data_IF_871066282316
#
_entry.id   IF_871066282316
#
_cell.length_a   1.000
_cell.length_b   1.000
_cell.length_c   1.000
_cell.angle_alpha   90.00
_cell.angle_beta   90.00
_cell.angle_gamma   90.00
#
_symmetry.space_group_name_H-M   'P 1'
#
loop_
_entity.id
_entity.type
_entity.pdbx_description
1 polymer ?
#
# COMPACT_ATOMS: atom_id res chain seq x y z
N UNK A 1 2.05 7.65 17.90
CA UNK A 1 3.06 6.97 19.01
C UNK A 1 3.85 8.75 19.38
N UNK A 2 4.36 8.76 20.29
CA UNK A 2 5.46 10.30 20.57
C UNK A 2 6.43 10.02 19.76
N UNK A 3 7.24 11.20 19.43
CA UNK A 3 8.01 11.28 18.06
C UNK A 3 9.01 10.91 19.14
N UNK A 4 9.43 11.43 20.34
CA UNK A 4 10.20 11.20 21.09
C UNK A 4 11.06 9.45 21.80
N UNK A 5 9.44 8.93 21.59
CA UNK A 5 9.52 7.04 21.76
C UNK A 5 10.31 6.92 20.58
N UNK A 6 9.52 7.20 19.22
CA UNK A 6 10.46 6.81 18.25
C UNK A 6 11.78 7.11 17.66
N UNK A 7 12.22 8.13 18.18
CA UNK A 7 13.65 8.72 18.15
C UNK A 7 14.05 7.59 18.78
N UNK A 8 14.04 7.46 20.31
CA UNK A 8 14.79 6.74 21.13
C UNK A 8 14.68 5.07 20.33
N UNK A 9 13.24 4.62 20.21
CA UNK A 9 13.66 3.29 19.06
C UNK A 9 14.58 3.63 18.25
N UNK A 10 14.82 4.57 17.74
CA UNK A 10 15.66 4.40 16.28
C UNK A 10 17.34 4.52 16.98
N UNK A 11 17.30 4.71 17.76
CA UNK A 11 18.60 5.35 18.35
C UNK A 11 19.32 3.89 19.14
N UNK A 12 18.54 3.19 19.76
CA UNK A 12 18.65 1.71 19.59
C UNK A 12 18.63 0.81 19.09
N UNK A 13 17.68 0.80 18.28
CA UNK A 13 18.16 -0.04 17.11
C UNK A 13 19.16 -0.05 15.73
N UNK A 14 19.50 0.98 15.99
CA UNK A 14 20.87 1.50 15.18
C UNK A 14 21.81 1.45 15.45
N UNK A 15 21.94 1.20 16.84
CA UNK A 15 22.80 0.86 17.41
C UNK A 15 23.12 -0.30 17.65
N UNK A 16 22.36 -1.07 17.61
CA UNK A 16 22.38 -2.54 17.30
C UNK A 16 22.31 -3.38 16.05
N UNK A 17 21.61 -2.59 14.98
CA UNK A 17 22.47 -2.60 13.91
C UNK A 17 23.59 -2.68 13.45
N UNK A 18 24.50 -1.16 13.76
CA UNK A 18 26.13 -1.56 13.44
C UNK A 18 26.59 -2.14 14.47
N UNK A 19 26.62 -2.86 15.62
CA UNK A 19 27.80 -3.93 16.43
C UNK A 19 26.76 -5.37 15.70
N UNK A 20 25.87 -5.49 15.36
CA UNK A 20 25.51 -6.64 14.31
C UNK A 20 26.52 -7.00 13.11
N UNK A 21 26.36 -5.75 12.40
CA UNK A 21 27.33 -5.70 10.90
C UNK A 21 28.78 -5.81 11.38
N UNK A 22 29.08 -4.87 12.36
CA UNK A 22 30.52 -5.12 12.75
C UNK A 22 30.79 -6.54 13.13
N UNK A 23 30.07 -7.07 13.77
CA UNK A 23 30.14 -8.82 14.07
C UNK A 23 30.32 -9.72 13.02
N UNK A 24 29.27 -9.44 12.22
CA UNK A 24 28.94 -9.99 11.05
C UNK A 24 30.53 -9.63 9.71
N UNK A 25 30.74 -8.44 9.72
CA UNK A 25 32.16 -7.91 9.75
C UNK A 25 33.53 -8.30 10.16
N UNK A 26 33.58 -9.18 11.60
CA UNK A 26 34.69 -9.71 11.94
C UNK A 26 34.76 -11.44 12.08
N UNK A 27 33.75 -11.69 11.16
CA UNK A 27 33.40 -13.22 10.69
C UNK A 27 34.56 -13.76 9.49
N UNK A 28 35.21 -14.67 10.06
CA UNK A 28 36.37 -15.42 9.16
C UNK A 28 36.21 -15.83 7.85
N UNK A 29 34.77 -16.68 8.03
CA UNK A 29 34.51 -17.45 7.21
C UNK A 29 32.55 -17.02 6.38
N UNK A 30 32.78 -15.45 6.20
CA UNK A 30 31.42 -15.49 5.86
C UNK A 30 31.05 -15.84 4.25
N UNK A 31 31.97 -16.26 3.83
CA UNK A 31 31.34 -17.42 1.93
C UNK A 31 31.91 -18.29 2.11
N UNK A 32 31.38 -19.40 2.74
CA UNK A 32 31.99 -20.67 2.93
C UNK A 32 32.63 -21.41 1.81
N UNK A 33 32.40 -20.98 0.41
CA UNK A 33 32.59 -21.35 -0.77
C UNK A 33 33.58 -20.72 -1.52
N UNK A 34 34.23 -19.43 -0.88
CA UNK A 34 34.90 -18.30 -1.64
C UNK A 34 36.78 -18.69 -0.67
N UNK A 35 37.52 -17.92 -1.63
CA UNK A 35 38.88 -18.13 -0.88
C UNK A 35 38.52 -16.99 0.17
N UNK A 36 39.52 -17.16 1.43
CA UNK A 36 39.31 -16.16 2.37
C UNK A 36 40.23 -15.54 2.11
N UNK A 37 39.38 -14.10 2.37
CA UNK A 37 40.26 -12.86 2.15
C UNK A 37 39.38 -11.93 3.34
N UNK A 38 40.77 -11.70 4.08
CA UNK A 38 40.75 -10.77 5.20
C UNK A 38 39.87 -9.36 4.53
N UNK A 39 40.08 -9.00 3.72
CA UNK A 39 39.73 -7.71 2.91
C UNK A 39 38.52 -7.84 2.32
N UNK A 40 38.10 -8.57 1.96
CA UNK A 40 36.59 -8.68 1.39
C UNK A 40 35.60 -8.26 2.17
N UNK A 41 35.36 -7.06 0.83
CA UNK A 41 33.81 -6.23 2.09
C UNK A 41 31.81 -7.06 1.11
N UNK A 42 31.23 -6.58 1.50
CA UNK A 42 30.08 -7.09 1.12
C UNK A 42 29.74 -6.90 -0.30
N UNK A 43 29.71 -7.49 -0.57
CA UNK A 43 29.11 -6.69 -2.07
C UNK A 43 27.59 -6.05 -1.86
N UNK A 44 26.96 -5.75 -3.34
CA UNK A 44 26.13 -4.54 -3.17
C UNK A 44 24.43 -5.53 -2.58
N UNK A 45 24.50 -7.03 -2.99
CA UNK A 45 23.44 -7.63 -2.68
C UNK A 45 23.55 -7.83 -0.91
N UNK A 46 24.79 -8.16 -0.67
CA UNK A 46 24.75 -8.20 0.70
C UNK A 46 24.71 -6.95 1.33
N UNK A 47 25.14 -5.78 1.51
CA UNK A 47 24.94 -4.64 1.71
C UNK A 47 23.53 -4.25 2.21
N UNK A 48 22.81 -4.66 0.96
CA UNK A 48 21.00 -4.15 0.76
C UNK A 48 20.53 -5.17 2.21
N UNK A 49 21.20 -6.45 1.87
CA UNK A 49 20.32 -7.15 3.28
C UNK A 49 20.83 -7.12 4.99
N UNK A 50 22.63 -6.95 4.51
CA UNK A 50 23.08 -6.80 6.07
C UNK A 50 22.34 -4.98 6.49
N UNK A 51 22.63 -4.49 5.88
CA UNK A 51 22.21 -3.13 6.29
C UNK A 51 20.99 -1.98 5.97
N UNK A 52 21.24 -1.60 4.51
CA UNK A 52 20.01 -0.86 4.33
C UNK A 52 18.92 -1.06 4.38
N UNK A 53 18.53 -2.24 4.00
CA UNK A 53 17.21 -3.10 4.37
C UNK A 53 16.51 -2.91 5.96
N UNK A 54 17.55 -3.52 7.34
CA UNK A 54 17.17 -3.14 8.00
C UNK A 54 17.39 -1.17 8.80
N UNK A 55 18.48 -0.83 8.13
CA UNK A 55 18.16 0.55 8.31
C UNK A 55 16.55 1.39 7.92
N UNK A 56 16.33 0.46 6.60
CA UNK A 56 14.61 1.53 6.60
C UNK A 56 13.93 0.68 7.59
N UNK A 57 14.11 0.28 8.25
CA UNK A 57 12.98 -0.71 8.91
C UNK A 57 12.80 -0.38 9.93
N UNK A 58 14.13 0.59 10.53
CA UNK A 58 14.54 1.28 11.75
C UNK A 58 13.97 2.66 11.51
N UNK A 59 14.23 3.10 10.63
CA UNK A 59 13.65 4.57 10.07
C UNK A 59 11.65 4.07 10.06
N UNK A 60 11.84 3.38 9.80
CA UNK A 60 10.03 2.73 9.70
C UNK A 60 9.17 2.97 8.86
N UNK A 61 10.25 2.47 7.44
CA UNK A 61 9.58 2.12 6.37
C UNK A 61 10.28 0.39 6.54
N UNK A 62 8.35 -0.02 5.75
CA UNK A 62 7.99 -1.38 5.90
C UNK A 62 8.48 -2.11 4.27
N UNK A 63 9.15 -3.47 4.05
CA UNK A 63 9.12 -4.06 3.01
C UNK A 63 8.11 -4.91 2.32
N UNK A 64 8.17 -5.34 1.34
CA UNK A 64 7.45 -6.65 1.03
C UNK A 64 6.04 -5.73 0.99
N UNK A 65 4.98 -7.77 0.46
CA UNK A 65 3.66 -7.40 -0.05
C UNK A 65 2.94 -6.50 1.11
N UNK A 66 2.51 -5.35 0.90
CA UNK A 66 1.64 -4.80 2.27
C UNK A 66 2.90 -3.33 2.94
N UNK A 67 4.25 -3.73 2.18
CA UNK A 67 5.01 -2.58 3.03
C UNK A 67 4.68 -1.71 2.00
N UNK A 68 5.56 -0.18 2.20
CA UNK A 68 5.58 0.89 2.31
C UNK A 68 6.93 1.68 1.67
N UNK A 69 7.25 0.48 1.11
CA UNK A 69 9.04 0.65 0.01
C UNK A 69 8.47 -0.34 -1.02
N UNK A 70 8.59 0.30 -2.34
CA UNK A 70 8.87 -0.08 -3.65
C UNK A 70 10.30 -0.61 -3.89
N UNK A 71 10.42 -1.81 -3.34
CA UNK A 71 12.06 -2.89 -4.00
C UNK A 71 12.17 -2.99 -5.81
N UNK A 72 13.22 -2.25 -6.56
CA UNK A 72 13.30 -2.69 -7.67
C UNK A 72 12.52 -1.75 -8.74
N UNK A 73 11.93 -0.68 -7.86
CA UNK A 73 10.50 0.38 -8.89
C UNK A 73 10.81 0.49 -10.06
N UNK A 74 10.07 -0.19 -10.58
CA UNK A 74 10.35 0.00 -12.55
C UNK A 74 9.56 1.33 -12.76
N UNK A 75 10.50 2.37 -14.08
CA UNK A 75 10.47 3.40 -13.87
C UNK A 75 10.42 3.38 -15.84
N UNK A 76 8.84 3.29 -16.20
CA UNK A 76 8.67 2.86 -17.69
C UNK A 76 9.01 4.11 -18.45
N UNK A 77 9.82 4.35 -19.30
CA UNK A 77 10.31 5.36 -20.11
C UNK A 77 10.94 4.30 -21.41
N UNK A 78 11.42 5.03 -21.96
CA UNK A 78 12.06 4.51 -23.54
C UNK A 78 13.15 3.61 -23.61
N UNK A 79 13.92 3.59 -22.03
CA UNK A 79 14.52 2.07 -21.84
C UNK A 79 13.82 1.73 -20.16
N UNK A 80 14.19 0.28 -20.00
CA UNK A 80 13.39 0.39 -18.56
C UNK A 80 14.66 0.67 -17.54
N UNK A 81 14.39 1.39 -16.43
CA UNK A 81 15.46 1.91 -15.82
C UNK A 81 14.58 1.11 -13.99
N UNK A 82 15.21 0.88 -12.81
CA UNK A 82 14.80 0.65 -11.97
C UNK A 82 15.68 1.26 -10.44
N UNK A 83 14.41 2.05 -9.61
CA UNK A 83 15.23 2.50 -8.44
C UNK A 83 15.39 1.26 -7.42
N UNK A 84 16.50 1.73 -6.87
CA UNK A 84 16.76 0.24 -6.03
C UNK A 84 15.24 0.27 -4.75
N UNK A 85 15.68 1.48 -4.18
CA UNK A 85 14.45 1.63 -3.35
C UNK A 85 13.52 3.19 -3.03
N UNK A 86 11.67 3.21 -3.47
CA UNK A 86 11.24 3.83 -3.17
C UNK A 86 10.31 4.08 -2.00
N UNK A 87 9.96 4.96 -1.09
CA UNK A 87 9.48 4.83 0.23
C UNK A 87 8.26 5.54 -0.49
N UNK A 88 6.87 5.07 -0.29
CA UNK A 88 5.58 5.88 -0.65
C UNK A 88 4.98 5.75 0.60
N UNK A 89 3.67 6.86 0.38
CA UNK A 89 2.32 6.49 0.74
C UNK A 89 1.69 5.70 0.69
N UNK A 90 1.66 5.10 1.80
CA UNK A 90 0.53 3.85 1.66
C UNK A 90 -0.61 3.56 0.89
N UNK A 91 -1.30 4.54 0.77
CA UNK A 91 -2.64 4.62 -0.10
C UNK A 91 -1.98 5.29 -1.07
N UNK A 92 -1.40 6.40 -1.49
CA UNK A 92 -1.78 7.19 -2.29
C UNK A 92 -0.31 6.87 -3.49
N UNK A 93 0.83 5.78 -3.29
CA UNK A 93 1.74 5.52 -3.90
C UNK A 93 2.68 6.87 -3.84
N UNK A 94 2.22 7.67 -3.50
CA UNK A 94 3.06 8.89 -4.19
C UNK A 94 4.70 8.86 -3.21
N UNK A 95 5.78 8.96 -3.94
CA UNK A 95 7.12 8.98 -3.84
C UNK A 95 7.64 10.02 -2.41
N UNK A 96 8.07 9.58 -1.55
CA UNK A 96 8.53 10.32 -0.17
C UNK A 96 10.05 10.05 -0.05
N UNK A 97 10.49 8.95 -0.41
CA UNK A 97 11.79 8.85 -0.53
C UNK A 97 12.50 7.95 -1.22
N UNK A 98 13.84 8.64 -1.92
CA UNK A 98 14.31 7.83 -2.99
C UNK A 98 15.51 7.61 -2.09
N UNK A 99 15.93 5.69 -2.47
CA UNK A 99 16.77 5.19 -1.66
C UNK A 99 17.68 4.49 -2.91
N UNK A 100 18.67 5.44 -3.27
CA UNK A 100 20.09 4.63 -4.20
C UNK A 100 21.17 3.71 -3.41
N UNK A 101 20.85 2.51 -3.32
CA UNK A 101 22.08 1.41 -2.89
C UNK A 101 23.50 1.39 -3.40
N UNK A 102 24.32 1.40 -2.48
CA UNK A 102 25.71 0.89 -3.11
C UNK A 102 26.60 -0.17 -2.26
N UNK A 103 27.38 -1.29 -3.00
CA UNK A 103 28.30 -1.50 -2.02
C UNK A 103 29.06 -1.11 -1.04
N UNK A 104 29.33 -1.76 -0.16
CA UNK A 104 29.64 -1.69 1.20
C UNK A 104 31.52 -0.74 0.76
N UNK A 105 31.78 -1.61 -0.03
CA UNK A 105 33.51 -0.91 -0.17
C UNK A 105 33.40 0.09 -1.39
N UNK A 106 32.81 1.07 -1.74
CA UNK A 106 31.87 2.04 -2.63
C UNK A 106 33.00 3.24 -1.86
N UNK A 107 33.88 3.86 -3.01
CA UNK A 107 34.55 5.25 -2.23
C UNK A 107 33.69 6.12 -1.95
N UNK A 108 33.90 6.50 -1.07
CA UNK A 108 33.39 8.22 -0.22
C UNK A 108 33.53 9.38 -1.40
N UNK A 109 32.95 10.41 -1.27
CA UNK A 109 32.99 11.49 -2.16
C UNK A 109 34.66 12.01 -1.81
N UNK A 110 35.31 12.21 -3.47
CA UNK A 110 36.43 12.90 -3.13
C UNK A 110 36.56 13.70 -4.71
N UNK A 111 37.00 14.37 -4.52
CA UNK A 111 37.19 15.47 -5.82
C UNK A 111 38.67 14.72 -6.49
N UNK A 112 38.57 15.23 -7.97
CA UNK A 112 39.33 15.03 -8.36
C UNK A 112 40.75 15.72 -8.41
N UNK A 113 42.00 15.17 -9.00
CA UNK A 113 43.28 15.61 -8.57
C UNK A 113 43.13 17.23 -8.83
N UNK A 114 43.59 17.40 -8.05
CA UNK A 114 43.98 19.13 -8.06
C UNK A 114 42.77 20.43 -7.91
N UNK A 115 41.04 19.50 -7.01
CA UNK A 115 40.04 20.27 -6.76
C UNK A 115 40.26 20.57 -5.03
N UNK A 116 40.32 21.77 -4.92
CA UNK A 116 40.03 21.93 -3.55
C UNK A 116 38.25 22.80 -2.84
N UNK A 117 38.12 21.80 -2.30
CA UNK A 117 36.60 22.38 -1.49
C UNK A 117 36.13 22.60 -0.32
N UNK A 118 35.89 23.87 0.24
CA UNK A 118 35.45 23.82 1.52
C UNK A 118 35.09 22.84 2.60
N UNK A 119 34.10 21.93 1.66
CA UNK A 119 33.73 20.60 2.25
C UNK A 119 33.05 19.84 1.14
N UNK A 120 32.52 18.72 1.88
CA UNK A 120 32.13 17.71 0.70
C UNK A 120 30.88 17.89 0.32
N UNK A 121 30.07 18.81 0.98
CA UNK A 121 29.07 19.00 0.50
C UNK A 121 28.79 19.83 -0.81
N UNK A 122 30.37 20.96 -0.40
CA UNK A 122 30.41 21.86 -1.96
C UNK A 122 30.66 20.96 -2.92
N UNK A 123 31.75 20.09 -3.17
CA UNK A 123 31.94 18.96 -3.94
C UNK A 123 30.83 18.61 -4.41
N UNK A 124 30.04 18.20 -3.40
CA UNK A 124 28.71 17.11 -4.32
C UNK A 124 27.76 18.30 -4.57
N UNK A 125 27.57 19.81 -4.29
CA UNK A 125 26.79 21.12 -5.22
C UNK A 125 27.65 20.81 -6.34
N UNK A 126 28.94 20.70 -6.45
CA UNK A 126 29.56 21.39 -8.21
C UNK A 126 29.89 20.33 -8.91
N UNK A 127 29.75 19.23 -8.48
CA UNK A 127 29.60 17.89 -9.19
C UNK A 127 28.14 17.97 -9.85
N UNK A 128 27.04 18.34 -9.16
CA UNK A 128 25.31 18.27 -9.30
C UNK A 128 25.43 19.51 -10.50
N UNK A 129 25.73 20.53 -10.39
CA UNK A 129 25.83 21.66 -11.31
C UNK A 129 26.56 20.96 -12.45
N UNK A 130 27.74 19.92 -12.54
CA UNK A 130 28.38 19.94 -13.24
C UNK A 130 27.36 18.43 -14.05
N UNK A 131 26.82 17.35 -14.20
CA UNK A 131 25.89 16.68 -14.25
C UNK A 131 24.67 17.69 -15.05
N UNK A 132 24.01 18.40 -13.99
CA UNK A 132 23.21 19.48 -14.64
C UNK A 132 23.47 19.98 -16.13
N UNK A 133 24.87 20.72 -16.09
CA UNK A 133 25.46 21.14 -17.81
C UNK A 133 25.30 20.35 -18.44
N UNK A 134 24.99 18.74 -18.42
CA UNK A 134 25.41 17.69 -19.57
C UNK A 134 27.06 17.75 -19.72
N UNK A 135 27.80 17.84 -18.99
CA UNK A 135 29.28 18.29 -19.08
C UNK A 135 29.60 16.07 -18.74
N UNK A 136 30.90 16.04 -19.63
CA UNK A 136 31.40 14.68 -19.40
C UNK A 136 31.82 14.06 -18.28
N UNK A 137 31.68 13.04 -17.81
CA UNK A 137 32.27 12.55 -16.64
C UNK A 137 34.03 12.76 -16.60
N UNK A 138 34.76 12.76 -17.80
CA UNK A 138 35.94 13.33 -17.62
C UNK A 138 36.51 14.62 -17.09
N UNK A 139 35.33 15.21 -17.30
CA UNK A 139 35.66 16.47 -16.66
C UNK A 139 35.05 16.86 -14.95
N UNK A 140 34.43 16.06 -14.71
CA UNK A 140 33.50 16.10 -13.16
C UNK A 140 34.81 16.51 -11.88
N UNK A 141 34.10 17.34 -11.40
CA UNK A 141 34.76 18.03 -9.74
C UNK A 141 34.87 16.63 -9.51
N UNK A 142 34.25 15.70 -9.14
CA UNK A 142 34.47 14.43 -8.15
C UNK A 142 34.28 13.39 -9.05
N UNK A 143 35.36 12.41 -8.21
CA UNK A 143 35.72 11.30 -8.80
C UNK A 143 34.36 10.45 -10.02
N UNK A 144 34.47 9.66 -10.98
CA UNK A 144 34.28 9.06 -11.73
C UNK A 144 32.67 8.72 -11.10
N UNK A 145 32.89 7.59 -10.26
CA UNK A 145 31.94 6.85 -9.38
C UNK A 145 30.51 7.84 -9.02
N UNK A 146 30.90 9.13 -8.24
CA UNK A 146 30.33 9.75 -8.00
C UNK A 146 29.23 10.33 -9.07
N UNK A 147 30.04 11.36 -10.01
CA UNK A 147 29.30 12.04 -11.21
C UNK A 147 28.12 10.43 -11.78
N UNK A 148 28.20 9.52 -11.71
CA UNK A 148 27.70 8.46 -12.11
C UNK A 148 26.45 8.18 -11.24
N UNK A 149 26.50 8.32 -10.52
CA UNK A 149 25.68 8.51 -9.17
C UNK A 149 24.62 9.22 -9.14
N UNK A 150 25.38 10.47 -9.01
CA UNK A 150 24.75 11.50 -9.15
C UNK A 150 23.65 11.73 -10.39
N UNK A 151 24.14 11.40 -11.63
CA UNK A 151 23.45 11.79 -13.06
C UNK A 151 21.83 10.32 -12.88
N UNK A 152 22.28 9.58 -11.95
CA UNK A 152 21.20 8.29 -11.89
C UNK A 152 20.63 8.97 -11.02
N UNK A 153 20.33 9.33 -9.81
CA UNK A 153 19.66 10.12 -8.74
C UNK A 153 18.93 11.01 -9.88
N UNK A 154 19.35 12.15 -10.35
CA UNK A 154 19.15 13.49 -11.73
C UNK A 154 17.86 12.86 -11.70
N UNK A 155 18.34 11.51 -13.14
CA UNK A 155 17.50 11.31 -13.46
C UNK A 155 16.10 10.50 -13.06
N UNK A 156 16.33 9.99 -12.10
CA UNK A 156 15.11 9.50 -11.42
C UNK A 156 14.32 10.54 -11.09
N UNK A 157 15.02 11.72 -9.81
CA UNK A 157 14.30 12.99 -9.18
C UNK A 157 13.65 13.74 -10.69
N UNK A 158 14.17 14.02 -12.15
CA UNK A 158 13.84 14.61 -12.93
C UNK A 158 12.24 13.56 -13.47
N UNK A 159 12.68 12.60 -13.76
CA UNK A 159 11.12 11.67 -14.48
C UNK A 159 10.24 11.40 -13.24
N UNK A 160 10.51 11.54 -11.99
CA UNK A 160 9.49 11.46 -11.19
C UNK A 160 8.61 12.78 -11.11
N UNK A 161 8.99 14.05 -11.59
CA UNK A 161 8.57 15.69 -11.65
C UNK A 161 8.16 15.50 -12.95
N UNK A 162 8.77 15.62 -14.07
CA UNK A 162 8.81 15.49 -15.48
C UNK A 162 7.14 14.82 -15.50
N UNK A 163 7.42 13.49 -15.53
CA UNK A 163 6.52 12.26 -16.09
C UNK A 163 5.10 12.33 -14.81
N UNK A 164 5.56 12.19 -13.68
CA UNK A 164 4.51 11.96 -12.89
C UNK A 164 3.58 13.12 -11.93
N UNK A 165 4.71 14.03 -11.92
CA UNK A 165 4.28 15.42 -11.27
C UNK A 165 4.45 15.40 -10.30
N UNK A 166 5.44 14.36 -9.54
CA UNK A 166 5.75 14.39 -8.41
C UNK A 166 7.01 15.41 -7.56
N UNK A 167 6.68 16.08 -6.32
CA UNK A 167 7.99 16.97 -6.03
C UNK A 167 8.51 15.68 -5.19
N UNK A 168 9.82 15.06 -4.96
CA UNK A 168 10.23 14.04 -3.80
C UNK A 168 10.88 15.10 -2.73
N UNK A 169 10.45 14.52 -1.71
CA UNK A 169 10.82 15.21 -0.19
C UNK A 169 11.53 14.95 0.05
N UNK A 170 12.94 13.51 -0.17
CA UNK A 170 14.11 13.29 0.30
C UNK A 170 14.34 11.86 -0.21
N UNK A 171 16.24 12.64 -1.23
CA UNK A 171 17.16 11.15 -1.42
C UNK A 171 17.60 10.98 -1.05
N UNK A 172 18.51 9.34 -0.67
CA UNK A 172 19.70 9.45 -0.13
C UNK A 172 20.69 8.43 -0.99
N UNK A 173 22.15 8.73 -1.31
CA UNK A 173 22.51 7.59 -1.47
C UNK A 173 23.30 7.31 -0.35
N UNK A 174 23.48 5.41 -0.45
CA UNK A 174 24.20 4.84 0.44
C UNK A 174 24.98 3.97 0.78
N UNK A 175 26.11 3.44 1.22
CA UNK A 175 27.10 2.20 1.71
C UNK A 175 26.82 1.84 2.80
N UNK A 176 27.67 0.72 3.51
CA UNK A 176 27.54 0.65 4.48
C UNK A 176 28.50 1.69 5.10
N UNK A 177 29.42 2.34 4.52
CA UNK A 177 30.47 3.28 4.62
C UNK A 177 30.16 4.68 4.74
N UNK A 178 29.11 5.36 4.65
CA UNK A 178 28.72 5.93 4.27
C UNK A 178 27.21 7.04 4.05
N UNK A 179 26.87 8.11 4.17
CA UNK A 179 25.56 8.28 3.47
C UNK A 179 25.30 9.39 3.37
N UNK A 180 24.68 9.84 2.08
CA UNK A 180 24.64 11.19 1.48
C UNK A 180 22.84 11.78 1.31
N UNK A 181 22.47 12.34 2.16
CA UNK A 181 20.94 12.56 2.59
C UNK A 181 20.51 14.27 1.36
N UNK A 182 19.56 14.33 0.10
CA UNK A 182 19.61 15.80 -0.22
C UNK A 182 18.22 16.00 0.22
N UNK A 183 17.88 16.75 1.20
CA UNK A 183 16.90 17.08 1.90
C UNK A 183 15.81 17.97 1.12
N UNK A 184 15.79 18.34 -0.15
CA UNK A 184 14.86 19.40 -1.66
C UNK A 184 15.72 18.20 -2.60
N UNK A 185 15.62 17.23 -3.19
CA UNK A 185 15.85 16.71 -4.27
C UNK A 185 15.64 17.00 -5.74
N UNK A 186 14.29 17.47 -5.76
CA UNK A 186 13.55 18.30 -6.89
C UNK A 186 14.14 19.61 -7.03
N UNK A 187 14.31 20.20 -5.84
CA UNK A 187 15.17 21.41 -6.09
C UNK A 187 16.43 21.23 -6.22
N UNK A 188 16.74 20.52 -5.71
CA UNK A 188 18.40 20.25 -5.64
C UNK A 188 18.98 20.31 -7.14
N UNK A 189 18.21 19.09 -7.57
CA UNK A 189 19.20 18.48 -8.81
C UNK A 189 18.09 19.53 -10.11
N UNK A 190 17.15 20.13 -9.97
CA UNK A 190 16.60 20.49 -11.35
C UNK A 190 16.30 21.99 -11.51
N UNK A 191 17.14 22.91 -10.15
CA UNK A 191 16.26 24.59 -10.46
C UNK A 191 17.57 24.78 -9.74
N UNK A 192 18.31 24.78 -8.22
CA UNK A 192 19.27 25.46 -7.59
C UNK A 192 19.58 24.37 -6.48
N UNK A 193 21.64 24.21 -6.93
CA UNK A 193 21.58 23.35 -5.30
C UNK A 193 21.80 24.75 -4.44
N UNK A 194 21.77 24.19 -3.14
CA UNK A 194 22.35 24.44 -2.21
C UNK A 194 22.82 23.62 -1.11
N UNK A 195 24.10 24.09 -1.06
CA UNK A 195 24.96 23.82 0.24
C UNK A 195 24.30 22.60 1.39
N UNK A 196 23.38 23.63 1.94
CA UNK A 196 22.67 23.39 3.17
C UNK A 196 21.27 22.13 3.11
N UNK A 197 21.42 21.93 1.48
CA UNK A 197 19.98 21.05 1.27
C UNK A 197 20.92 19.74 1.30
N UNK A 198 22.31 19.44 1.52
CA UNK A 198 22.74 18.24 1.28
C UNK A 198 23.36 18.09 2.97
N UNK A 199 23.08 16.70 3.02
CA UNK A 199 24.20 15.82 4.71
C UNK A 199 24.52 14.96 4.19
N UNK A 200 25.94 14.80 4.54
CA UNK A 200 27.15 14.30 4.81
C UNK A 200 27.25 13.26 6.09
N UNK A 201 27.40 12.18 5.80
CA UNK A 201 27.80 11.39 6.97
C UNK A 201 28.68 10.12 6.37
N UNK A 202 29.39 10.00 7.97
CA UNK A 202 30.44 8.60 7.84
C UNK A 202 29.98 7.58 8.58
N UNK A 203 30.42 6.61 8.60
CA UNK A 203 29.48 5.51 9.87
C UNK A 203 30.03 5.51 10.97
N UNK A 204 31.23 6.19 10.82
CA UNK A 204 31.68 6.66 12.55
C UNK A 204 30.60 7.26 13.63
N UNK A 205 29.92 8.44 12.46
CA UNK A 205 29.20 9.70 12.53
C UNK A 205 27.59 8.73 12.94
N UNK A 206 27.08 7.41 13.00
CA UNK A 206 25.88 7.29 12.54
C UNK A 206 24.72 7.24 14.48
N UNK A 207 25.92 7.23 14.92
CA UNK A 207 25.79 6.67 16.14
C UNK A 207 25.05 8.42 17.11
N UNK A 208 26.01 8.97 16.77
CA UNK A 208 26.56 10.46 17.13
C UNK A 208 25.54 11.02 17.11
N UNK A 209 25.03 11.06 15.35
CA UNK A 209 24.08 12.20 14.64
C UNK A 209 23.01 11.33 14.25
N UNK A 210 22.27 10.29 15.07
CA UNK A 210 21.28 9.18 14.79
C UNK A 210 20.15 10.42 14.99
N UNK A 211 20.11 11.49 15.91
CA UNK A 211 18.60 12.60 15.74
C UNK A 211 18.48 13.16 14.65
N UNK A 212 19.74 13.03 13.83
CA UNK A 212 19.82 14.13 12.52
C UNK A 212 19.25 13.01 11.78
N UNK A 213 20.03 11.70 11.76
CA UNK A 213 19.24 11.24 10.42
C UNK A 213 17.56 10.58 10.55
N UNK A 214 17.13 10.44 12.04
CA UNK A 214 15.90 10.46 11.97
C UNK A 214 14.87 11.56 11.59
N UNK A 215 15.66 13.11 11.99
CA UNK A 215 14.82 14.03 11.35
C UNK A 215 14.74 14.11 10.01
N UNK A 216 16.24 13.86 9.44
CA UNK A 216 16.31 13.84 7.90
C UNK A 216 14.95 12.58 7.20
N UNK A 217 14.89 11.34 7.52
CA UNK A 217 14.62 9.99 6.75
C UNK A 217 13.52 9.30 7.33
N UNK A 218 13.34 9.99 9.16
CA UNK A 218 12.21 8.70 9.80
C UNK A 218 11.17 8.82 9.13
N UNK A 219 10.00 8.15 8.55
CA UNK A 219 8.42 8.19 7.79
C UNK A 219 7.51 9.08 8.18
N UNK A 220 7.78 9.04 9.74
CA UNK A 220 6.71 9.96 10.54
C UNK A 220 7.37 11.51 10.69
N UNK A 221 8.44 11.30 9.96
CA UNK A 221 8.46 12.96 9.39
C UNK A 221 8.47 13.40 8.28
N UNK A 222 8.57 12.54 7.83
CA UNK A 222 8.40 12.21 5.78
C UNK A 222 6.89 12.78 5.29
N UNK A 223 6.28 11.80 6.37
CA UNK A 223 4.67 11.84 5.93
C UNK A 223 3.46 11.89 7.63
N UNK A 224 2.85 12.42 7.78
CA UNK A 224 1.55 11.73 8.97
C UNK A 224 0.62 10.93 8.14
N UNK A 225 1.13 9.88 7.94
CA UNK A 225 -0.03 9.03 7.45
C UNK A 225 -0.43 8.77 8.68
N UNK A 226 -2.00 9.37 8.65
CA UNK A 226 -3.47 9.05 9.30
C UNK A 226 -3.21 7.91 9.95
N UNK A 227 -3.69 7.32 11.01
CA UNK A 227 -3.76 5.92 11.78
C UNK A 227 -4.62 5.15 11.04
N UNK A 228 -4.90 3.73 10.59
CA UNK A 228 -6.06 2.55 9.56
C UNK A 228 -6.22 1.84 10.78
N UNK A 229 -8.20 2.23 11.05
CA UNK A 229 -8.47 3.61 10.50
C UNK A 229 -8.41 4.96 11.54
N UNK A 230 -8.60 5.80 11.11
CA UNK A 230 -8.78 6.76 11.85
C UNK A 230 -10.66 6.90 12.40
N UNK A 231 -10.67 7.54 13.83
CA UNK A 231 -11.95 7.91 13.94
C UNK A 231 -12.41 9.18 13.54
N UNK A 232 -13.74 9.49 13.52
CA UNK A 232 -14.64 10.69 13.32
C UNK A 232 -13.56 11.44 14.03
N UNK A 233 -13.34 11.88 14.94
CA UNK A 233 -12.59 12.59 15.87
C UNK A 233 -11.08 12.69 15.53
N UNK A 234 -10.51 12.23 14.99
CA UNK A 234 -9.15 12.40 14.24
C UNK A 234 -9.14 13.05 13.13
N UNK A 235 -10.04 13.03 11.92
CA UNK A 235 -10.34 13.34 11.08
C UNK A 235 -9.32 15.13 10.70
N UNK A 236 -9.76 15.69 11.85
CA UNK A 236 -9.49 17.83 11.81
C UNK A 236 -7.92 17.57 12.17
N UNK A 237 -7.31 16.33 11.93
CA UNK A 237 -5.67 16.16 12.70
C UNK A 237 -5.19 16.31 11.37
N UNK A 238 -5.39 15.68 10.61
CA UNK A 238 -4.87 15.22 9.16
C UNK A 238 -5.67 15.59 8.16
N UNK A 239 -7.05 16.33 8.08
CA UNK A 239 -7.81 16.31 6.63
C UNK A 239 -8.59 17.83 7.79
N UNK A 240 -8.59 18.96 6.19
CA UNK A 240 -9.46 20.25 6.06
C UNK A 240 -10.24 19.90 5.19
N UNK A 241 -11.55 20.34 5.26
CA UNK A 241 -13.16 20.00 4.56
C UNK A 241 -12.21 20.85 3.00
N UNK A 242 -11.73 21.77 3.04
CA UNK A 242 -11.16 22.52 1.34
C UNK A 242 -10.06 21.54 0.56
N UNK A 243 -9.39 20.77 1.32
CA UNK A 243 -8.62 19.36 1.00
C UNK A 243 -9.65 18.33 0.00
N UNK A 244 -10.54 18.12 0.50
CA UNK A 244 -11.72 17.00 0.04
C UNK A 244 -12.23 16.87 -0.95
N UNK A 245 -11.86 16.20 -2.20
CA UNK A 245 -13.03 16.01 -3.26
C UNK A 245 -14.13 15.31 -3.42
N UNK A 246 -14.24 14.41 -2.14
CA UNK A 246 -15.42 13.28 -2.03
C UNK A 246 -15.38 12.60 -0.77
N UNK A 247 -16.83 11.96 -0.05
CA UNK A 247 -16.83 10.65 0.27
C UNK A 247 -17.55 10.07 -0.22
N UNK A 248 -16.73 8.24 0.04
CA UNK A 248 -17.66 7.04 -0.01
C UNK A 248 -17.93 6.46 0.98
N UNK A 249 -19.16 5.95 0.68
CA UNK A 249 -19.42 4.56 1.59
C UNK A 249 -18.36 3.40 1.87
N UNK A 250 -18.57 2.65 2.48
CA UNK A 250 -17.81 1.14 2.05
C UNK A 250 -17.77 -0.01 3.93
N UNK A 251 -17.09 -0.80 3.45
CA UNK A 251 -16.91 -1.31 4.70
C UNK A 251 -15.62 -2.39 4.62
N UNK A 252 -15.52 -2.48 6.09
CA UNK A 252 -13.98 -3.67 6.51
C UNK A 252 -14.52 -4.82 6.43
N UNK A 253 -14.39 -5.22 6.02
CA UNK A 253 -14.41 -7.06 6.17
C UNK A 253 -13.75 -7.98 6.60
N UNK A 254 -14.25 -8.76 7.49
CA UNK A 254 -13.36 -9.79 7.93
C UNK A 254 -13.52 -10.81 7.69
N UNK A 255 -13.00 -12.07 6.97
CA UNK A 255 -13.52 -13.26 7.29
C UNK A 255 -12.75 -14.54 8.25
N UNK A 256 -13.67 -15.19 8.50
CA UNK A 256 -13.13 -16.20 10.24
C UNK A 256 -13.59 -17.34 9.28
N UNK A 257 -12.16 -17.99 8.83
CA UNK A 257 -12.75 -19.33 8.24
C UNK A 257 -12.41 -20.37 9.63
N UNK A 258 -12.01 -19.94 10.91
CA UNK A 258 -11.80 -20.92 11.79
C UNK A 258 -13.22 -20.56 12.41
N UNK A 259 -13.95 -20.38 12.48
CA UNK A 259 -15.17 -20.26 12.87
C UNK A 259 -15.56 -21.50 13.33
N UNK A 260 -15.99 -21.52 14.75
CA UNK A 260 -16.45 -23.05 15.09
C UNK A 260 -15.62 -23.16 16.36
N UNK A 261 -15.50 -24.78 16.68
CA UNK A 261 -14.63 -26.00 17.47
C UNK A 261 -13.33 -26.24 16.89
N UNK A 262 -12.48 -26.34 16.84
CA UNK A 262 -11.63 -26.95 16.26
C UNK A 262 -11.38 -28.59 15.94
N UNK A 263 -12.85 -29.05 16.90
CA UNK A 263 -12.96 -30.30 16.60
C UNK A 263 -14.24 -30.59 15.78
N UNK A 264 -14.94 -29.88 15.23
CA UNK A 264 -16.16 -29.66 13.89
C UNK A 264 -15.81 -29.51 12.81
N UNK A 265 -16.18 -29.18 11.73
CA UNK A 265 -16.21 -28.67 10.46
C UNK A 265 -16.12 -27.67 10.96
N UNK A 266 -15.35 -26.36 10.26
CA UNK A 266 -15.38 -25.44 10.60
C UNK A 266 -16.42 -24.65 9.67
N UNK A 267 -17.26 -23.26 10.61
CA UNK A 267 -18.35 -22.50 9.83
C UNK A 267 -17.62 -21.09 10.10
N UNK A 268 -17.27 -21.24 8.59
CA UNK A 268 -16.86 -19.57 8.44
C UNK A 268 -17.90 -18.48 8.87
N UNK A 269 -17.58 -17.38 9.22
CA UNK A 269 -18.18 -15.82 9.80
C UNK A 269 -17.30 -14.83 8.98
N UNK A 270 -18.76 -13.85 8.72
CA UNK A 270 -18.12 -12.91 7.92
C UNK A 270 -18.62 -11.68 8.70
N UNK A 271 -17.80 -10.81 9.34
CA UNK A 271 -17.78 -9.80 10.16
C UNK A 271 -17.92 -8.42 9.39
N UNK A 272 -18.18 -7.12 9.91
CA UNK A 272 -18.83 -5.88 8.70
C UNK A 272 -18.76 -5.11 9.75
N UNK A 273 -17.99 -4.54 9.46
CA UNK A 273 -17.37 -3.07 9.73
C UNK A 273 -17.90 -1.87 8.72
N UNK A 274 -18.78 -0.83 9.49
CA UNK A 274 -19.17 0.51 8.10
C UNK A 274 -17.84 1.31 8.04
N UNK A 275 -17.41 1.85 7.32
CA UNK A 275 -16.30 2.38 6.88
C UNK A 275 -16.94 3.79 6.09
N UNK A 276 -15.86 5.09 6.43
CA UNK A 276 -16.12 5.83 4.90
C UNK A 276 -14.74 6.24 5.04
N UNK A 277 -14.47 6.44 3.19
CA UNK A 277 -13.40 6.91 2.82
C UNK A 277 -13.59 8.14 2.15
N UNK A 278 -12.43 9.05 2.82
CA UNK A 278 -12.49 10.01 2.26
C UNK A 278 -11.46 10.90 1.73
N UNK A 279 -11.92 11.21 0.43
CA UNK A 279 -10.68 11.48 -0.33
C UNK A 279 -10.65 12.78 -0.63
N UNK A 280 -9.21 13.17 -0.55
CA UNK A 280 -8.54 14.65 -1.45
C UNK A 280 -8.72 14.63 -2.84
N UNK A 281 -8.34 15.97 -2.98
CA UNK A 281 -7.84 16.28 -4.29
C UNK A 281 -6.80 15.60 -4.95
N UNK A 282 -5.86 15.42 -4.20
CA UNK A 282 -4.70 14.60 -4.60
C UNK A 282 -4.91 13.20 -4.70
N UNK A 283 -6.08 12.39 -4.55
CA UNK A 283 -6.25 11.24 -4.35
C UNK A 283 -6.11 10.21 -3.10
N UNK A 284 -5.28 11.04 -2.12
CA UNK A 284 -5.25 10.10 -1.20
C UNK A 284 -6.77 9.94 -0.25
N UNK A 285 -6.62 8.87 0.13
CA UNK A 285 -7.42 7.93 0.86
C UNK A 285 -7.42 8.20 2.32
N UNK A 286 -8.42 8.66 2.74
CA UNK A 286 -8.05 8.23 4.31
C UNK A 286 -9.60 7.07 4.64
N UNK A 287 -8.84 6.43 5.85
CA UNK A 287 -10.49 5.56 6.09
C UNK A 287 -10.51 5.82 7.46
N UNK A 288 -11.93 6.12 7.63
CA UNK A 288 -12.60 6.19 8.77
C UNK A 288 -13.38 5.11 8.88
N UNK A 289 -13.43 4.61 10.53
CA UNK A 289 -14.46 3.87 11.22
C UNK A 289 -14.72 4.16 12.46
N UNK A 290 -15.63 4.04 13.35
CA UNK A 290 -15.95 4.80 14.75
C UNK A 290 -16.01 3.20 15.35
N UNK A 291 -17.00 2.16 15.09
CA UNK A 291 -17.23 0.87 15.66
C UNK A 291 -16.15 -0.09 15.70
N UNK A 292 -16.07 -0.13 16.83
CA UNK A 292 -15.16 -1.53 16.90
C UNK A 292 -15.91 -2.50 17.09
N UNK A 293 -16.97 -3.03 17.30
CA UNK A 293 -18.11 -3.97 17.16
C UNK A 293 -18.36 -3.90 15.79
N UNK A 294 -18.42 -5.25 15.21
CA UNK A 294 -18.51 -6.12 14.03
C UNK A 294 -20.27 -6.11 13.86
N UNK A 295 -21.01 -6.15 12.70
CA UNK A 295 -22.58 -6.33 12.28
C UNK A 295 -21.91 -8.09 12.01
N UNK A 296 -22.00 -9.42 12.48
CA UNK A 296 -21.67 -10.08 11.72
C UNK A 296 -22.80 -10.53 10.38
N UNK A 297 -22.10 -10.68 9.66
CA UNK A 297 -23.09 -11.42 8.31
C UNK A 297 -23.94 -12.09 8.66
N UNK A 298 -25.59 -12.23 8.40
CA UNK A 298 -25.88 -13.69 8.44
C UNK A 298 -27.48 -13.08 8.14
N UNK A 299 -28.32 -14.34 7.91
CA UNK A 299 -29.70 -14.44 7.38
C UNK A 299 -30.80 -14.38 8.96
N UNK A 300 -31.29 -13.51 9.32
CA UNK A 300 -32.47 -13.63 10.40
C UNK A 300 -33.55 -14.25 9.63
N UNK A 301 -34.24 -15.09 10.70
CA UNK A 301 -35.30 -15.53 10.31
C UNK A 301 -36.75 -14.59 10.50
N UNK A 302 -37.44 -14.12 9.82
CA UNK A 302 -38.89 -13.30 10.30
C UNK A 302 -39.89 -14.28 9.69
N UNK A 303 -40.72 -13.98 10.98
CA UNK A 303 -41.75 -15.06 11.42
C UNK A 303 -42.69 -14.93 10.18
N UNK A 304 -42.68 -13.84 9.05
CA UNK A 304 -43.69 -13.56 7.73
C UNK A 304 -43.43 -14.13 7.06
N UNK A 305 -42.11 -14.00 6.24
CA UNK A 305 -41.65 -14.15 4.73
C UNK A 305 -40.45 -14.81 4.70
N UNK A 306 -39.96 -15.64 5.60
CA UNK A 306 -38.52 -16.73 5.58
C UNK A 306 -37.22 -16.14 6.13
N UNK A 307 -36.37 -16.71 5.96
CA UNK A 307 -34.94 -15.98 6.04
C UNK A 307 -34.66 -15.20 5.28
N UNK A 308 -34.36 -13.85 5.59
CA UNK A 308 -34.08 -12.86 5.04
C UNK A 308 -32.75 -12.20 5.76
N UNK A 309 -31.53 -11.34 4.47
CA UNK A 309 -30.82 -10.23 5.28
C UNK A 309 -31.18 -9.21 5.38
N UNK A 310 -32.16 -8.77 5.19
CA UNK A 310 -32.88 -7.32 5.24
C UNK A 310 -32.42 -6.63 6.50
N UNK A 311 -32.39 -7.31 7.65
CA UNK A 311 -32.23 -7.04 9.24
C UNK A 311 -30.61 -6.48 9.32
N UNK A 312 -29.88 -7.60 8.38
CA UNK A 312 -28.59 -6.89 8.89
C UNK A 312 -28.18 -5.87 7.74
N UNK A 313 -28.28 -5.56 6.61
CA UNK A 313 -28.35 -4.53 5.67
C UNK A 313 -28.72 -3.48 6.46
N UNK A 314 -30.32 -3.32 7.12
CA UNK A 314 -30.56 -2.49 7.71
C UNK A 314 -29.68 -2.30 8.98
N UNK A 315 -28.82 -2.58 9.86
CA UNK A 315 -28.14 -2.74 10.86
C UNK A 315 -27.11 -1.93 10.02
N UNK A 316 -26.18 -2.38 8.94
CA UNK A 316 -25.33 -1.65 8.40
C UNK A 316 -25.33 0.00 7.64
N UNK A 317 -26.86 -0.12 7.56
CA UNK A 317 -26.67 1.18 6.83
C UNK A 317 -26.81 2.07 7.57
N UNK A 318 -27.89 1.54 8.96
CA UNK A 318 -28.07 3.10 10.56
C UNK A 318 -26.26 3.23 10.72
N UNK A 319 -25.69 2.49 11.00
CA UNK A 319 -24.15 2.73 11.69
C UNK A 319 -23.26 3.19 10.28
N UNK A 320 -23.57 2.65 8.97
CA UNK A 320 -23.17 3.80 7.82
C UNK A 320 -23.21 5.34 8.03
N UNK A 321 -24.78 5.52 8.16
CA UNK A 321 -25.24 6.69 8.36
C UNK A 321 -24.66 7.43 9.28
N UNK A 322 -24.91 6.94 10.81
CA UNK A 322 -24.05 7.47 11.80
C UNK A 322 -22.65 8.15 11.53
N UNK A 323 -22.05 6.94 11.16
CA UNK A 323 -20.71 7.06 10.96
C UNK A 323 -20.14 8.15 9.75
N UNK A 324 -20.85 8.65 8.76
CA UNK A 324 -21.13 9.34 7.88
C UNK A 324 -21.53 10.83 8.81
N UNK A 325 -22.51 10.85 9.23
CA UNK A 325 -22.65 12.18 9.89
C UNK A 325 -21.60 12.57 10.92
N UNK A 326 -21.02 11.43 11.97
CA UNK A 326 -20.22 12.23 12.41
C UNK A 326 -19.04 12.75 11.97
N UNK A 327 -18.62 12.23 10.84
CA UNK A 327 -17.70 12.65 9.75
C UNK A 327 -17.78 14.24 9.31
N UNK A 328 -18.93 13.90 9.04
CA UNK A 328 -19.65 15.89 8.33
C UNK A 328 -19.47 16.65 9.66
N UNK A 329 -19.49 16.42 10.78
CA UNK A 329 -19.92 17.34 12.33
C UNK A 329 -18.36 17.45 12.63
N UNK A 330 -17.60 16.65 12.51
CA UNK A 330 -15.96 16.73 12.75
C UNK A 330 -15.69 17.55 11.67
N UNK A 331 -15.62 17.27 10.24
CA UNK A 331 -14.99 18.40 9.27
C UNK A 331 -15.81 20.14 9.35
N UNK A 332 -17.13 20.04 10.23
CA UNK A 332 -17.94 21.42 9.96
C UNK A 332 -18.47 22.01 9.05
N UNK A 333 -18.93 20.82 8.11
CA UNK A 333 -19.18 21.08 6.46
C UNK A 333 -19.54 20.04 5.58
N UNK A 334 -20.38 20.14 4.60
CA UNK A 334 -20.97 18.90 3.95
C UNK A 334 -19.97 17.73 3.20
N UNK A 335 -20.09 16.99 3.32
CA UNK A 335 -19.34 15.88 3.08
C UNK A 335 -20.60 14.87 1.74
N UNK A 336 -20.10 15.13 0.85
CA UNK A 336 -21.15 14.70 -1.00
C UNK A 336 -20.43 13.68 -0.37
N UNK A 337 -22.02 12.27 -0.20
CA UNK A 337 -21.15 11.26 -0.96
C UNK A 337 -21.54 11.11 -2.43
N UNK A 338 -20.06 10.35 -2.77
CA UNK A 338 -19.87 10.01 -4.15
C UNK A 338 -20.41 8.72 -4.62
N UNK A 339 -20.67 8.46 -5.85
CA UNK A 339 -20.96 6.94 -6.76
C UNK A 339 -19.66 6.41 -6.93
N UNK A 340 -19.61 5.88 -7.09
CA UNK A 340 -18.41 3.89 -6.88
C UNK A 340 -17.57 4.33 -7.91
N UNK A 341 -18.04 4.82 -9.37
CA UNK A 341 -17.19 5.39 -10.11
C UNK A 341 -16.42 6.74 -9.94
N UNK A 342 -17.15 7.15 -9.34
CA UNK A 342 -16.08 8.03 -9.19
C UNK A 342 -14.78 7.94 -7.73
N UNK A 343 -14.81 7.05 -7.46
CA UNK A 343 -13.33 6.61 -6.40
C UNK A 343 -12.08 6.23 -7.13
N UNK A 344 -11.53 7.25 -6.28
CA UNK A 344 -9.74 6.75 -7.42
C UNK A 344 -9.65 5.06 -7.13
N UNK A 345 -9.99 4.60 -5.87
CA UNK A 345 -9.59 3.09 -6.35
C UNK A 345 -8.82 2.65 -5.30
N UNK A 346 -8.64 1.68 -4.28
CA UNK A 346 -7.40 1.33 -3.85
C UNK A 346 -6.10 0.97 -4.82
N UNK A 347 -5.11 1.32 -4.20
CA UNK A 347 -3.61 0.69 -4.32
C UNK A 347 -3.90 -0.63 -4.94
N UNK A 348 -2.97 -1.21 -5.58
CA UNK A 348 -2.85 -2.56 -6.92
C UNK A 348 -1.42 -2.85 -6.93
N UNK A 349 -0.83 -3.58 -6.66
CA UNK A 349 0.45 -4.24 -7.84
C UNK A 349 0.47 -4.06 -9.23
N UNK A 350 -0.74 -3.88 -9.67
CA UNK A 350 -1.05 -3.82 -11.15
C UNK A 350 -1.38 -2.96 -11.74
N UNK A 351 -1.28 -1.37 -11.06
CA UNK A 351 -1.71 -0.08 -11.51
C UNK A 351 -3.16 -0.07 -11.58
N UNK A 352 -4.33 -0.93 -11.63
CA UNK A 352 -5.03 -1.02 -12.17
C UNK A 352 -5.86 -0.62 -10.93
N UNK A 353 -6.88 0.66 -11.16
CA UNK A 353 -8.34 0.84 -9.72
C UNK A 353 -8.84 -0.21 -9.31
N UNK A 354 -9.01 -0.93 -8.10
CA UNK A 354 -9.50 -1.66 -7.11
C UNK A 354 -10.38 -0.99 -6.86
N UNK A 355 -11.91 -1.55 -6.10
CA UNK A 355 -13.01 -1.04 -5.18
C UNK A 355 -13.00 -1.96 -4.01
N UNK A 356 -11.50 -2.94 -4.20
CA UNK A 356 -11.61 -3.87 -3.26
C UNK A 356 -9.91 -3.61 -3.09
N UNK A 357 -9.74 -3.17 -1.61
CA UNK A 357 -8.35 -3.18 -1.36
C UNK A 357 -7.85 -4.24 -0.37
N UNK A 358 -6.93 -4.94 -0.21
CA UNK A 358 -6.28 -5.71 0.65
C UNK A 358 -5.57 -5.23 1.59
N UNK A 359 -5.86 -6.20 2.80
CA UNK A 359 -5.18 -5.48 4.06
C UNK A 359 -3.49 -6.44 4.23
N UNK A 360 -3.22 -5.91 5.26
CA UNK A 360 -1.79 -6.36 5.61
C UNK A 360 -2.01 -8.12 6.29
N UNK A 361 -3.37 -7.78 6.86
CA UNK A 361 -4.00 -9.18 7.44
C UNK A 361 -4.72 -10.32 6.39
N UNK A 362 -4.76 -11.40 6.30
CA UNK A 362 -4.81 -12.13 5.57
C UNK A 362 -7.06 -12.10 6.01
N UNK A 363 -7.12 -12.01 4.85
CA UNK A 363 -8.84 -12.32 4.96
C UNK A 363 -9.42 -11.04 5.67
N UNK A 364 -8.60 -9.82 5.42
CA UNK A 364 -9.22 -8.46 5.87
C UNK A 364 -9.22 -7.84 4.37
N UNK A 365 -10.43 -6.97 3.96
CA UNK A 365 -10.20 -6.32 2.91
C UNK A 365 -11.07 -4.88 3.30
N UNK A 366 -10.80 -3.70 2.66
CA UNK A 366 -11.43 -2.48 2.53
C UNK A 366 -12.59 -3.22 0.85
N UNK A 367 -13.87 -2.36 1.48
CA UNK A 367 -14.39 -3.08 0.17
C UNK A 367 -15.22 -1.12 -0.14
N UNK A 368 -15.13 -0.52 -1.23
CA UNK A 368 -15.90 0.87 -1.76
C UNK A 368 -17.27 0.61 -2.19
N UNK A 369 -18.10 1.22 -1.56
CA UNK A 369 -19.76 0.99 -2.47
C UNK A 369 -20.08 2.01 -2.94
N UNK A 370 -19.42 3.53 -2.54
CA UNK A 370 -19.87 4.82 -2.88
C UNK A 370 -21.19 5.03 -2.27
N UNK A 371 -22.38 5.41 -2.64
CA UNK A 371 -23.30 5.06 -2.07
C UNK A 371 -24.21 4.10 -1.25
N UNK A 372 -23.85 3.57 -1.74
CA UNK A 372 -24.57 2.26 -0.97
C UNK A 372 -23.77 2.13 0.38
N UNK A 373 -24.02 1.28 1.53
CA UNK A 373 -23.99 1.04 2.43
C UNK A 373 -22.85 0.03 2.90
N UNK A 374 -23.15 -1.09 1.56
CA UNK A 374 -23.35 -2.46 1.87
C UNK A 374 -22.73 -2.58 -0.04
N UNK A 375 -22.14 -3.74 -0.15
CA UNK A 375 -21.57 -4.28 -1.53
C UNK A 375 -23.03 -5.22 -1.66
N UNK A 376 -23.86 -5.65 -0.91
CA UNK A 376 -24.94 -6.53 -1.24
C UNK A 376 -26.43 -6.04 -1.21
N UNK A 377 -27.02 -6.32 -2.30
CA UNK A 377 -28.21 -5.78 -2.05
C UNK A 377 -29.68 -6.64 -1.24
N UNK A 378 -30.57 -6.10 -0.76
CA UNK A 378 -32.01 -7.36 -0.06
C UNK A 378 -32.33 -8.26 -1.13
N UNK A 379 -32.51 -7.44 -2.04
CA UNK A 379 -32.91 -8.57 -3.06
C UNK A 379 -32.25 -8.13 -4.41
N UNK A 380 -32.59 -9.65 -5.23
CA UNK A 380 -31.82 -9.63 -6.64
C UNK A 380 -32.49 -8.79 -7.49
N UNK A 381 -31.54 -8.03 -8.56
CA UNK A 381 -32.04 -7.62 -9.42
C UNK A 381 -32.60 -8.43 -10.49
N UNK A 382 -32.83 -9.74 -10.37
CA UNK A 382 -33.93 -10.64 -11.04
C UNK A 382 -34.33 -11.56 -9.58
N UNK A 383 -35.49 -11.39 -9.99
CA UNK A 383 -36.42 -11.72 -8.89
C UNK A 383 -36.61 -13.33 -8.67
N UNK A 384 -37.40 -13.86 -9.91
CA UNK A 384 -36.88 -15.60 -9.61
C UNK A 384 -35.90 -16.33 -10.68
N UNK A 385 -34.69 -15.88 -10.26
CA UNK A 385 -33.40 -16.12 -10.55
C UNK A 385 -33.49 -17.55 -10.51
N UNK A 386 -33.55 -18.99 -11.11
CA UNK A 386 -33.72 -20.17 -10.82
C UNK A 386 -32.85 -21.07 -10.20
N UNK A 387 -31.42 -20.63 -10.52
CA UNK A 387 -30.24 -20.52 -10.51
C UNK A 387 -29.66 -20.51 -8.69
N UNK A 388 -30.19 -19.84 -8.02
CA UNK A 388 -30.11 -19.82 -6.23
C UNK A 388 -30.62 -21.51 -5.88
N UNK A 389 -30.97 -22.23 -6.68
CA UNK A 389 -31.15 -23.52 -6.00
C UNK A 389 -30.66 -24.45 -7.14
N UNK A 390 -29.75 -25.47 -6.54
CA UNK A 390 -28.64 -26.22 -7.64
C UNK A 390 -29.70 -27.30 -8.34
N UNK A 391 -30.30 -27.84 -7.73
CA UNK A 391 -31.18 -28.85 -8.40
C UNK A 391 -32.14 -28.27 -10.05
N UNK A 392 -32.04 -26.77 -9.90
CA UNK A 392 -32.65 -25.91 -11.01
C UNK A 392 -31.70 -25.97 -12.17
N UNK A 393 -30.48 -25.83 -11.69
CA UNK A 393 -29.70 -25.79 -12.71
C UNK A 393 -29.25 -26.87 -13.96
N UNK A 394 -29.65 -28.38 -13.34
CA UNK A 394 -29.73 -29.29 -14.02
C UNK A 394 -27.98 -29.74 -14.65
N UNK A 395 -27.70 -30.00 -15.57
CA UNK A 395 -26.32 -29.93 -16.26
C UNK A 395 -25.62 -28.81 -16.13
N UNK A 396 -25.93 -27.81 -15.62
CA UNK A 396 -25.01 -26.42 -15.60
C UNK A 396 -25.01 -26.24 -14.44
N UNK A 397 -25.48 -27.16 -13.21
CA UNK A 397 -25.30 -26.97 -12.18
C UNK A 397 -23.59 -27.25 -11.36
N UNK A 398 -23.18 -26.11 -10.55
CA UNK A 398 -21.16 -26.29 -10.29
C UNK A 398 -21.48 -27.11 -9.50
N UNK A 399 -20.57 -27.96 -9.45
CA UNK A 399 -20.02 -29.20 -8.42
C UNK A 399 -20.97 -30.69 -8.48
N UNK A 400 -20.61 -31.45 -7.58
CA UNK A 400 -21.49 -32.75 -7.70
C UNK A 400 -22.73 -32.74 -6.67
N UNK A 401 -22.79 -31.49 -5.88
CA UNK A 401 -23.87 -31.12 -4.83
C UNK A 401 -24.19 -29.99 -4.77
N UNK A 402 -25.48 -29.56 -4.03
CA UNK A 402 -25.83 -28.64 -3.58
C UNK A 402 -25.28 -28.16 -2.26
N UNK A 403 -24.57 -26.71 -1.82
CA UNK A 403 -23.92 -26.38 -0.75
C UNK A 403 -25.27 -25.50 0.47
N UNK A 404 -25.68 -27.33 1.68
CA UNK A 404 -26.27 -27.08 2.17
C UNK A 404 -25.97 -26.59 3.78
N UNK A 405 -24.70 -26.16 3.65
CA UNK A 405 -24.04 -25.11 5.04
C UNK A 405 -22.59 -24.91 4.66
N UNK A 406 -22.49 -23.74 5.10
CA UNK A 406 -21.60 -22.68 4.23
C UNK A 406 -19.97 -23.41 4.72
N UNK A 407 -19.59 -22.98 3.65
CA UNK A 407 -17.55 -23.94 3.18
C UNK A 407 -16.90 -23.17 3.51
N UNK A 408 -15.30 -23.05 3.56
CA UNK A 408 -14.49 -22.61 3.24
C UNK A 408 -13.39 -22.79 1.91
N UNK A 409 -14.25 -23.64 1.63
CA UNK A 409 -13.24 -24.36 0.48
C UNK A 409 -14.63 -25.41 -0.64
N UNK A 410 -15.24 -24.44 -1.72
CA UNK A 410 -15.01 -23.06 -2.17
C UNK A 410 -15.16 -22.46 -1.34
N UNK A 411 -14.84 -21.67 -0.96
CA UNK A 411 -15.76 -19.95 -0.03
C UNK A 411 -16.86 -19.96 -0.42
N UNK A 412 -18.18 -20.20 0.19
CA UNK A 412 -19.32 -20.00 -0.21
C UNK A 412 -20.01 -19.82 1.70
N UNK A 413 -20.65 -18.57 1.72
CA UNK A 413 -21.29 -18.24 3.06
C UNK A 413 -22.86 -18.20 3.11
N UNK A 414 -23.35 -18.10 1.15
CA UNK A 414 -24.51 -18.17 1.24
C UNK A 414 -25.07 -19.76 0.83
N UNK A 415 -25.72 -20.64 1.48
CA UNK A 415 -26.17 -21.85 0.98
C UNK A 415 -27.08 -21.58 0.14
N UNK A 416 -27.37 -22.80 -0.08
CA UNK A 416 -28.56 -23.60 -1.74
C UNK A 416 -29.90 -22.88 -1.44
N UNK A 417 -30.83 -22.42 -2.43
CA UNK A 417 -32.02 -21.71 -1.87
C UNK A 417 -31.69 -20.72 -1.03
N UNK A 418 -30.79 -19.68 -0.52
CA UNK A 418 -30.78 -18.46 -0.22
C UNK A 418 -30.47 -17.81 -1.67
N UNK A 419 -31.40 -16.82 -1.36
CA UNK A 419 -31.26 -15.04 -2.62
C UNK A 419 -29.90 -14.85 -2.71
N UNK A 420 -29.06 -14.74 -2.31
CA UNK A 420 -27.76 -14.17 -2.45
C UNK A 420 -26.62 -15.57 -2.89
N UNK A 421 -26.96 -16.85 -3.10
CA UNK A 421 -25.96 -18.37 -3.43
C UNK A 421 -26.65 -18.08 -5.19
N UNK A 422 -25.38 -18.09 -5.98
CA UNK A 422 -25.42 -18.94 -7.40
C UNK A 422 -24.94 -20.04 -7.48
N UNK A 423 -25.77 -21.46 -7.69
CA UNK A 423 -25.46 -22.71 -8.41
C UNK A 423 -25.17 -22.79 -9.85
N UNK A 424 -24.72 -21.84 -10.34
CA UNK A 424 -24.61 -21.81 -12.28
C UNK A 424 -23.52 -21.88 -12.75
N UNK A 425 -22.93 -23.20 -13.27
CA UNK A 425 -21.68 -23.59 -13.43
C UNK A 425 -20.92 -22.35 -14.74
N UNK A 426 -21.64 -22.05 -15.79
CA UNK A 426 -21.27 -21.23 -16.91
C UNK A 426 -20.84 -19.80 -16.08
N UNK A 427 -21.57 -19.00 -15.32
CA UNK A 427 -22.01 -18.18 -14.46
C UNK A 427 -20.85 -17.96 -13.78
N UNK A 428 -20.25 -19.00 -12.99
CA UNK A 428 -18.94 -19.12 -12.32
C UNK A 428 -17.69 -19.12 -13.07
N UNK A 429 -17.44 -20.17 -14.19
CA UNK A 429 -16.83 -19.95 -15.24
C UNK A 429 -16.16 -18.56 -15.36
N UNK A 430 -17.33 -18.08 -16.30
CA UNK A 430 -17.25 -16.81 -16.30
C UNK A 430 -16.60 -15.15 -15.91
N UNK A 431 -16.97 -15.60 -14.14
CA UNK A 431 -16.69 -14.78 -13.59
C UNK A 431 -15.18 -14.92 -12.58
N UNK A 432 -14.27 -15.72 -13.15
CA UNK A 432 -12.81 -16.27 -12.47
C UNK A 432 -12.26 -15.00 -12.24
N UNK A 433 -12.27 -14.45 -13.18
CA UNK A 433 -11.33 -13.44 -13.92
C UNK A 433 -11.63 -11.92 -13.38
N UNK A 434 -13.05 -12.08 -12.68
CA UNK A 434 -13.66 -10.75 -13.27
C UNK A 434 -14.76 -10.34 -11.98
N UNK A 435 -14.78 -11.07 -11.12
CA UNK A 435 -15.16 -10.98 -9.63
C UNK A 435 -14.68 -10.48 -8.41
N UNK A 436 -14.74 -9.15 -8.71
CA UNK A 436 -13.95 -8.27 -7.30
C UNK A 436 -14.34 -8.69 -5.63
N UNK A 437 -15.14 -9.79 -5.51
CA UNK A 437 -15.45 -9.84 -3.99
C UNK A 437 -15.58 -11.49 -3.78
N UNK A 438 -15.23 -12.51 -5.16
CA UNK A 438 -14.75 -13.72 -5.15
C UNK A 438 -13.84 -14.10 -3.59
N UNK A 439 -12.57 -13.61 -3.55
CA UNK A 439 -11.74 -14.04 -1.97
C UNK A 439 -13.14 -13.63 -1.13
N UNK A 440 -13.82 -13.03 -0.61
CA UNK A 440 -14.99 -12.75 0.25
C UNK A 440 -15.92 -13.97 0.19
N UNK A 441 -16.46 -14.15 -0.91
CA UNK A 441 -17.70 -15.28 -1.05
C UNK A 441 -17.53 -15.55 -2.66
N UNK A 442 -17.18 -16.77 -3.12
CA UNK A 442 -16.65 -17.49 -4.40
C UNK A 442 -18.24 -18.25 -4.93
N UNK A 443 -19.15 -18.35 -4.34
CA UNK A 443 -20.91 -18.69 -4.45
C UNK A 443 -21.77 -17.63 -4.78
N UNK A 444 -21.26 -16.09 -4.55
CA UNK A 444 -22.40 -15.38 -4.66
C UNK A 444 -23.00 -14.92 -5.81
N UNK A 445 -24.39 -14.69 -6.37
CA UNK A 445 -25.15 -14.21 -6.78
C UNK A 445 -24.87 -12.61 -7.68
N UNK A 446 -24.28 -12.68 -8.84
CA UNK A 446 -24.29 -11.61 -9.14
C UNK A 446 -25.23 -10.53 -9.55
N UNK A 447 -26.28 -10.54 -9.21
CA UNK A 447 -27.71 -9.91 -9.56
C UNK A 447 -27.89 -9.49 -8.00
N UNK A 448 -27.68 -10.16 -6.53
CA UNK A 448 -27.49 -9.68 -5.90
C UNK A 448 -26.29 -8.61 -5.08
N UNK A 449 -25.37 -8.70 -6.41
CA UNK A 449 -23.78 -7.71 -6.22
C UNK A 449 -23.88 -6.17 -6.41
N UNK A 450 -23.75 -5.57 -5.54
CA UNK A 450 -23.38 -3.72 -5.98
C UNK A 450 -22.26 -3.60 -6.96
N UNK A 451 -21.57 -4.17 -7.27
CA UNK A 451 -20.19 -4.59 -8.53
C UNK A 451 -20.86 -4.95 -9.74
N UNK A 452 -22.08 -5.69 -9.94
CA UNK A 452 -22.25 -5.98 -11.08
C UNK A 452 -22.11 -4.83 -12.22
N UNK A 453 -22.41 -3.89 -12.44
CA UNK A 453 -22.24 -2.64 -13.92
C UNK A 453 -20.46 -2.69 -13.79
N UNK A 454 -19.69 -2.74 -12.77
CA UNK A 454 -17.90 -2.72 -12.89
C UNK A 454 -17.74 -4.30 -13.21
N UNK A 455 -17.92 -4.97 -13.01
CA UNK A 455 -17.56 -6.27 -13.27
C UNK A 455 -17.93 -7.18 -15.26
N UNK A 456 -19.08 -6.28 -15.03
CA UNK A 456 -19.56 -6.66 -16.63
C UNK A 456 -20.21 -5.76 -17.47
N UNK A 457 -19.52 -5.84 -18.73
CA UNK A 457 -20.27 -4.78 -19.81
C UNK A 457 -21.47 -5.14 -19.76
N UNK A 458 -22.30 -3.88 -20.48
CA UNK A 458 -23.59 -4.03 -21.10
C UNK A 458 -24.33 -5.32 -21.89
N UNK A 459 -23.01 -5.66 -22.62
CA UNK A 459 -23.43 -7.25 -23.89
C UNK A 459 -23.31 -7.96 -22.43
N UNK A 460 -22.34 -8.43 -22.05
CA UNK A 460 -22.12 -9.76 -21.28
C UNK A 460 -22.95 -9.73 -20.25
N UNK A 461 -23.50 -8.85 -19.96
CA UNK A 461 -24.75 -9.12 -18.84
C UNK A 461 -26.19 -9.67 -19.79
N UNK A 462 -26.69 -9.47 -20.63
CA UNK A 462 -27.33 -9.52 -21.65
C UNK A 462 -27.18 -11.04 -21.88
N UNK A 463 -26.04 -11.62 -21.67
CA UNK A 463 -25.34 -12.82 -22.12
C UNK A 463 -25.33 -13.82 -20.58
N UNK A 464 -26.28 -13.08 -19.48
CA UNK A 464 -25.83 -14.52 -18.70
C UNK A 464 -27.41 -14.84 -18.24
N UNK A 465 -27.29 -15.98 -18.63
CA UNK A 465 -28.77 -16.51 -18.28
C UNK A 465 -29.98 -16.36 -17.23
N UNK A 466 -29.82 -15.39 -16.13
CA UNK A 466 -29.93 -15.46 -14.83
C UNK A 466 -32.22 -14.96 -14.83
N UNK A 467 -32.43 -14.53 -15.96
CA UNK A 467 -33.49 -14.53 -16.03
C UNK A 467 -34.26 -15.16 -17.08
N UNK A 468 -33.55 -16.30 -17.24
CA UNK A 468 -34.12 -17.53 -18.17
C UNK A 468 -34.60 -19.00 -17.65
#
# INVERSE_FOLDING_TARGET
MNQATLLNRFKEGLGDLLEKIDHALAKPNRDPYAEVDAERRPHEHDTRLLFVDELLCQLGWTRGAGGNVLEEARLQGATTKFMDYVGVVDIAGKPLLLVEAKAWDKPFVSARAGGAFASEADLIVAAIQHVRDGKSEDTSPAIAEWHRYLRQVEGYVRTLKEQYGHDLPRAMIVSGEWLVVFKQPTKTFLVTQVRDDIAVYRRREFTARAGELFNLLHRSLLTQDAPIPLRPAQLRQFLVLADVAGAFRGVHVHYDHKGGSSLFTPRPRISIYPAVFVVRHDDVIYTVMDNNTPVTLDYEHDNVDGESLAPHLHAIDTCSNALLAACVRELGGGLPSQPLGRFPGFPSDTMTRTFVGDLTEANHWFVATGNSSHFLLAEPRVTDCRFHTWAHCGANAIGQSAISVRTVVPRAFFIDSQRHHCAHQVVQDRRTTKCLIAPIDSRICCQVCAFLDHCWTPAEKGDLPCGQ
#
